data_IF_785357117600
#
_entry.id   IF_785357117600
#
_cell.length_a   1.000
_cell.length_b   1.000
_cell.length_c   1.000
_cell.angle_alpha   90.00
_cell.angle_beta   90.00
_cell.angle_gamma   90.00
#
_symmetry.space_group_name_H-M   'P 1'
#
loop_
_entity.id
_entity.type
_entity.pdbx_description
1 polymer ?
#
# COMPACT_ATOMS: atom_id res chain seq x y z
N UNK A 1 -3.42 -22.31 23.90
CA UNK A 1 -2.20 -22.58 23.15
C UNK A 1 -2.00 -23.58 22.95
N UNK A 2 -2.62 -24.87 23.63
CA UNK A 2 -1.75 -26.40 23.44
C UNK A 2 -1.75 -26.88 22.18
N UNK A 3 -2.77 -26.53 21.27
CA UNK A 3 -2.81 -26.16 19.30
C UNK A 3 -1.64 -25.65 18.87
N UNK A 4 -0.90 -24.89 19.55
CA UNK A 4 -0.34 -24.55 18.58
C UNK A 4 1.62 -25.59 18.62
N UNK A 5 1.33 -25.76 20.53
CA UNK A 5 2.83 -26.62 20.46
C UNK A 5 2.34 -28.20 20.27
N UNK A 6 1.32 -28.70 20.10
CA UNK A 6 1.34 -29.71 19.47
C UNK A 6 1.18 -30.01 18.38
N UNK A 7 1.30 -28.62 17.21
CA UNK A 7 2.31 -29.00 15.75
C UNK A 7 3.78 -28.60 15.83
N UNK A 8 4.32 -28.33 16.64
CA UNK A 8 5.94 -27.52 17.39
C UNK A 8 5.97 -26.17 17.26
N UNK A 9 4.73 -25.50 16.82
CA UNK A 9 4.70 -24.11 16.57
C UNK A 9 4.98 -23.38 17.98
N UNK A 10 5.74 -22.05 17.86
CA UNK A 10 6.58 -21.48 19.40
C UNK A 10 5.49 -20.25 18.73
N UNK A 11 4.84 -19.79 19.66
CA UNK A 11 4.29 -17.92 20.28
C UNK A 11 5.30 -17.40 20.89
N UNK A 12 5.49 -16.34 20.32
CA UNK A 12 6.27 -15.31 20.60
C UNK A 12 5.57 -14.29 21.77
N UNK A 13 5.48 -14.03 22.52
CA UNK A 13 4.75 -13.32 23.64
C UNK A 13 4.59 -11.65 23.37
N UNK A 14 5.39 -11.32 23.22
CA UNK A 14 5.55 -9.65 23.62
C UNK A 14 4.83 -9.27 21.77
N UNK A 15 4.76 -10.22 20.92
CA UNK A 15 3.91 -9.93 19.49
C UNK A 15 2.82 -10.59 19.34
N UNK A 16 2.01 -10.90 20.28
CA UNK A 16 0.49 -11.31 20.97
C UNK A 16 -0.27 -9.91 20.94
N UNK A 17 -1.19 -9.87 19.98
CA UNK A 17 -2.41 -8.30 20.07
C UNK A 17 -3.26 -9.45 20.12
N UNK A 18 -3.53 -9.47 22.19
CA UNK A 18 -4.70 -10.43 22.83
C UNK A 18 -5.50 -9.52 23.28
N UNK A 19 -6.83 -9.36 22.98
CA UNK A 19 -8.08 -8.78 23.49
C UNK A 19 -7.55 -6.94 23.60
N UNK A 20 -7.28 -6.81 22.04
CA UNK A 20 -7.62 -5.24 21.78
C UNK A 20 -8.78 -4.62 21.14
N UNK A 21 -9.09 -3.36 21.10
CA UNK A 21 -10.13 -2.89 20.11
C UNK A 21 -9.53 -3.20 19.30
N UNK A 22 -8.26 -2.98 18.82
CA UNK A 22 -7.62 -2.83 17.74
C UNK A 22 -6.42 -3.70 17.23
N UNK A 23 -6.46 -4.00 15.89
CA UNK A 23 -4.92 -5.18 15.87
C UNK A 23 -4.20 -4.55 14.77
N UNK A 24 -3.14 -4.79 14.71
CA UNK A 24 -2.03 -4.56 13.50
C UNK A 24 -2.10 -5.98 12.50
N UNK A 25 -2.26 -5.99 11.16
CA UNK A 25 -2.14 -6.71 10.47
C UNK A 25 -1.22 -6.16 9.56
N UNK A 26 -0.25 -6.82 9.08
CA UNK A 26 0.84 -6.62 7.71
C UNK A 26 0.49 -5.29 7.48
N UNK A 27 1.17 -4.42 8.29
CA UNK A 27 0.89 -2.61 7.98
C UNK A 27 -0.35 -2.10 8.02
N UNK A 28 -1.44 -2.79 8.53
CA UNK A 28 -3.08 -1.96 8.24
C UNK A 28 -3.47 -2.75 9.76
N UNK A 29 -4.30 -1.55 10.51
CA UNK A 29 -4.82 -1.16 12.14
C UNK A 29 -6.23 -1.50 11.70
N UNK A 30 -6.90 -2.76 12.50
CA UNK A 30 -8.46 -3.42 11.98
C UNK A 30 -8.85 -3.17 12.86
N UNK A 31 -10.03 -2.37 13.49
CA UNK A 31 -10.86 -2.64 14.42
C UNK A 31 -12.42 -2.80 14.54
N UNK A 32 -12.38 -4.00 13.56
CA UNK A 32 -13.71 -4.76 13.46
C UNK A 32 -14.99 -4.00 13.19
N UNK A 33 -14.43 -2.51 12.12
CA UNK A 33 -15.52 -1.59 11.35
C UNK A 33 -14.30 -1.25 10.31
N UNK A 34 -13.66 -1.27 10.27
CA UNK A 34 -12.55 -0.36 9.40
C UNK A 34 -11.48 -0.82 9.42
N UNK A 35 -10.64 -1.08 8.20
CA UNK A 35 -8.98 -0.96 8.16
C UNK A 35 -8.28 0.18 7.87
N UNK A 36 -7.48 0.70 8.70
CA UNK A 36 -7.10 1.89 8.23
C UNK A 36 -5.00 1.66 7.86
N UNK A 37 -4.39 2.00 7.27
CA UNK A 37 -2.89 1.83 7.08
C UNK A 37 -2.56 1.87 8.67
N UNK A 38 -1.58 1.18 8.83
CA UNK A 38 -0.65 1.83 10.13
C UNK A 38 0.13 2.36 9.98
N UNK A 39 0.70 3.35 11.15
CA UNK A 39 1.57 4.60 10.68
C UNK A 39 3.10 4.02 9.89
N UNK A 40 2.86 4.41 8.64
CA UNK A 40 3.83 3.82 8.01
C UNK A 40 4.89 5.22 7.76
N UNK A 41 4.56 6.27 8.51
CA UNK A 41 5.44 7.54 8.50
C UNK A 41 6.68 7.58 8.46
N UNK A 42 6.78 6.34 9.36
CA UNK A 42 8.81 6.29 9.29
C UNK A 42 9.33 4.98 8.15
N UNK A 43 8.14 5.10 7.21
CA UNK A 43 9.06 3.98 5.67
C UNK A 43 10.15 4.82 4.98
N UNK A 44 11.35 4.37 5.13
CA UNK A 44 12.42 5.44 4.39
C UNK A 44 12.05 4.57 2.86
N UNK A 45 11.48 3.71 2.79
CA UNK A 45 10.79 3.29 1.58
C UNK A 45 10.11 4.46 0.88
N UNK A 46 9.40 5.27 1.83
CA UNK A 46 8.81 6.30 1.08
C UNK A 46 9.16 7.44 0.74
N UNK A 47 10.73 7.90 1.61
CA UNK A 47 11.15 9.03 1.44
C UNK A 47 12.49 8.54 -0.05
N UNK A 48 11.79 7.96 -1.00
CA UNK A 48 12.35 7.60 -2.34
C UNK A 48 12.59 9.03 -3.03
N UNK A 49 14.46 9.44 -2.96
CA UNK A 49 14.88 10.44 -3.61
C UNK A 49 14.79 11.10 -4.87
N UNK A 50 14.09 10.15 -6.05
CA UNK A 50 14.21 10.30 -6.82
C UNK A 50 15.62 9.24 -7.07
N UNK A 51 15.75 8.19 -8.40
CA UNK A 51 17.11 7.79 -8.48
C UNK A 51 16.86 7.51 -10.10
N UNK A 52 18.46 7.91 -11.20
CA UNK A 52 18.22 6.73 -12.39
C UNK A 52 18.10 5.30 -12.44
N UNK A 53 17.80 4.64 -11.48
CA UNK A 53 18.06 3.33 -10.93
C UNK A 53 16.25 2.61 -11.41
N UNK A 54 16.13 2.08 -12.46
CA UNK A 54 14.32 1.27 -12.53
C UNK A 54 14.25 0.61 -11.66
N UNK A 55 15.81 -0.21 -10.66
CA UNK A 55 15.66 -1.18 -10.03
C UNK A 55 14.85 -0.61 -8.44
N UNK A 56 15.07 0.93 -8.17
CA UNK A 56 14.88 1.36 -7.35
C UNK A 56 13.44 2.01 -6.97
N UNK A 57 12.91 2.37 -8.37
CA UNK A 57 11.87 2.58 -8.59
C UNK A 57 10.81 1.54 -8.85
N UNK A 58 11.44 0.62 -9.00
CA UNK A 58 10.47 -1.14 -8.77
C UNK A 58 10.23 -1.25 -7.24
N UNK A 59 11.03 -0.59 -6.53
CA UNK A 59 10.92 -0.92 -4.85
C UNK A 59 9.65 -0.46 -4.60
N UNK A 60 10.23 1.37 -5.29
CA UNK A 60 8.91 2.22 -4.64
C UNK A 60 7.58 1.99 -4.86
N UNK A 61 7.57 1.65 -5.79
CA UNK A 61 6.24 1.44 -6.71
C UNK A 61 5.73 0.03 -6.14
N UNK A 62 6.22 -1.04 -6.08
CA UNK A 62 5.80 -2.41 -5.12
C UNK A 62 5.36 -2.00 -3.52
N UNK A 63 6.22 -1.28 -3.08
CA UNK A 63 5.55 -0.70 -1.57
C UNK A 63 4.40 0.63 -1.94
N UNK A 64 4.19 0.94 -2.51
CA UNK A 64 3.30 2.33 -2.57
C UNK A 64 2.08 1.33 -2.97
N UNK A 65 2.06 0.38 -4.17
CA UNK A 65 0.96 -0.50 -4.82
C UNK A 65 0.15 -1.21 -3.32
N UNK A 66 1.20 -1.84 -2.51
CA UNK A 66 0.62 -2.98 -1.24
C UNK A 66 -0.78 -1.49 -0.46
N UNK A 67 -0.58 -0.19 -0.28
CA UNK A 67 -1.25 0.71 0.13
C UNK A 67 -2.22 1.22 -1.42
N UNK A 68 -2.07 0.93 -1.90
CA UNK A 68 -2.93 1.58 -3.65
C UNK A 68 -4.91 1.25 -3.36
N UNK A 69 -4.73 0.65 -2.76
CA UNK A 69 -6.31 0.47 -2.31
C UNK A 69 -6.99 1.25 -1.12
N UNK A 70 -5.85 2.46 -0.54
CA UNK A 70 -6.49 3.35 0.45
C UNK A 70 -6.57 4.66 -0.59
N UNK A 71 -5.90 4.37 -1.51
CA UNK A 71 -5.72 6.11 -2.34
C UNK A 71 -6.87 5.65 -3.49
N UNK A 72 -7.42 6.79 -3.64
CA UNK A 72 -8.51 6.86 -5.19
C UNK A 72 -7.21 6.88 -6.00
N UNK A 73 -8.15 6.30 -7.34
CA UNK A 73 -7.29 6.25 -8.59
C UNK A 73 -5.95 6.16 -8.41
N UNK A 74 -5.13 4.94 -7.59
CA UNK A 74 -3.76 4.62 -7.56
C UNK A 74 -3.44 4.53 -8.68
N UNK A 75 -3.73 4.19 -9.85
CA UNK A 75 -3.39 3.60 -11.08
C UNK A 75 -3.21 4.44 -12.24
N UNK A 76 -4.19 5.57 -12.43
CA UNK A 76 -4.73 6.66 -13.02
C UNK A 76 -3.47 7.82 -12.33
N UNK A 77 -2.80 7.52 -11.00
CA UNK A 77 -1.43 8.62 -10.71
C UNK A 77 -0.30 8.19 -10.73
N UNK A 78 -0.21 7.09 -11.27
CA UNK A 78 0.84 6.13 -10.93
C UNK A 78 1.21 5.63 -13.09
N UNK A 79 0.74 6.17 -13.51
CA UNK A 79 0.70 5.83 -14.84
C UNK A 79 1.65 5.69 -15.60
N UNK A 80 2.45 6.66 -15.44
CA UNK A 80 3.70 7.17 -16.05
C UNK A 80 5.21 6.38 -15.31
N UNK A 81 5.00 6.72 -14.07
CA UNK A 81 6.26 6.11 -13.48
C UNK A 81 5.62 4.10 -13.77
N UNK A 82 5.08 3.68 -13.66
CA UNK A 82 4.26 2.28 -14.26
C UNK A 82 4.33 2.23 -15.68
N UNK A 83 4.34 2.91 -16.44
CA UNK A 83 5.18 2.72 -18.18
C UNK A 83 6.32 2.93 -17.86
N UNK A 84 7.05 3.88 -17.34
CA UNK A 84 8.77 4.13 -17.04
C UNK A 84 9.65 2.71 -17.07
N UNK A 85 8.82 1.74 -16.06
CA UNK A 85 8.87 0.59 -15.83
C UNK A 85 9.30 -0.37 -16.58
N UNK A 86 8.29 -0.37 -17.93
CA UNK A 86 8.61 -1.31 -19.29
C UNK A 86 9.74 -0.74 -20.33
N UNK A 87 10.01 0.46 -20.10
CA UNK A 87 11.22 0.93 -20.99
C UNK A 87 12.23 0.59 -20.26
N UNK A 88 12.59 -0.56 -20.65
CA UNK A 88 14.00 -1.30 -20.17
C UNK A 88 15.51 -0.35 -20.33
N UNK A 89 16.16 -0.47 -21.81
CA UNK A 89 17.24 0.75 -22.23
C UNK A 89 16.72 1.37 -22.29
N UNK A 90 17.20 2.69 -21.67
CA UNK A 90 17.34 3.96 -21.80
C UNK A 90 16.11 5.40 -21.08
N UNK A 91 15.77 4.59 -19.44
CA UNK A 91 15.23 5.17 -18.76
C UNK A 91 15.88 6.75 -18.70
N UNK A 92 15.25 7.75 -19.17
CA UNK A 92 15.29 9.07 -18.45
C UNK A 92 14.01 9.66 -17.30
N UNK A 93 14.56 10.39 -16.09
CA UNK A 93 13.64 10.69 -15.73
C UNK A 93 13.05 12.11 -16.49
N UNK A 94 11.91 12.24 -16.16
CA UNK A 94 11.14 13.44 -16.17
C UNK A 94 10.67 14.05 -15.77
N UNK A 95 10.22 15.61 -16.20
CA UNK A 95 9.42 16.30 -15.12
C UNK A 95 8.20 15.67 -14.63
N UNK A 96 7.47 14.99 -15.89
CA UNK A 96 6.07 14.43 -15.48
C UNK A 96 6.60 13.29 -14.36
N UNK A 97 7.10 12.70 -14.35
CA UNK A 97 7.43 11.52 -13.47
C UNK A 97 7.80 12.22 -12.30
N UNK A 98 8.43 13.35 -11.94
CA UNK A 98 8.83 13.99 -10.83
C UNK A 98 7.51 14.47 -10.10
N UNK A 99 6.36 14.85 -11.14
CA UNK A 99 5.21 15.22 -10.37
C UNK A 99 4.11 14.47 -9.65
N UNK A 100 4.14 13.25 -10.72
CA UNK A 100 3.45 12.18 -10.41
C UNK A 100 3.99 11.40 -9.16
N UNK A 101 5.70 11.68 -9.14
CA UNK A 101 6.22 10.61 -7.75
C UNK A 101 6.22 11.85 -6.61
N UNK A 102 5.68 13.12 -6.38
CA UNK A 102 5.25 14.43 -5.58
C UNK A 102 3.71 13.77 -5.06
N UNK A 103 3.22 13.61 -6.25
CA UNK A 103 1.72 13.62 -6.11
C UNK A 103 1.12 12.16 -5.28
N UNK A 104 2.07 11.04 -5.73
CA UNK A 104 1.90 9.67 -5.08
C UNK A 104 2.36 9.49 -3.36
N UNK A 105 3.42 10.15 -3.05
CA UNK A 105 3.98 10.54 -1.80
C UNK A 105 3.16 11.43 -0.85
N UNK A 106 2.17 12.50 -1.53
CA UNK A 106 1.20 13.26 -0.80
C UNK A 106 -0.16 12.16 -0.93
N UNK A 107 -0.74 11.17 -1.64
CA UNK A 107 -1.69 10.59 -1.17
C UNK A 107 -1.44 9.36 -0.37
N UNK A 108 0.20 8.65 -0.23
CA UNK A 108 0.80 7.81 0.51
C UNK A 108 0.56 8.17 2.10
N UNK A 109 0.92 9.98 2.05
CA UNK A 109 0.67 10.32 3.82
C UNK A 109 -0.98 10.83 4.22
N UNK A 110 -1.81 10.70 3.27
CA UNK A 110 -3.16 11.29 3.37
C UNK A 110 -4.18 9.97 2.85
N UNK A 111 -3.56 8.73 3.18
CA UNK A 111 -4.38 8.05 2.85
C UNK A 111 -5.18 7.58 3.80
N UNK A 112 -6.47 7.04 2.85
CA UNK A 112 -8.06 7.05 3.70
C UNK A 112 -8.06 5.48 4.57
N UNK A 113 -9.04 5.81 5.35
CA UNK A 113 -9.31 4.47 5.73
C UNK A 113 -10.77 3.86 4.84
N UNK A 114 -10.89 2.24 4.81
CA UNK A 114 -11.94 1.56 4.19
C UNK A 114 -12.56 0.90 5.12
N UNK A 115 -14.01 0.68 4.75
CA UNK A 115 -14.92 0.04 5.61
C UNK A 115 -14.80 -1.45 5.53
N UNK A 116 -14.86 -2.24 6.55
CA UNK A 116 -14.64 -3.97 6.54
C UNK A 116 -16.03 -4.14 5.39
N UNK A 117 -16.38 -5.24 4.99
CA UNK A 117 -17.52 -5.71 3.55
C UNK A 117 -18.46 -6.25 4.72
N UNK A 118 -19.47 -5.96 4.78
CA UNK A 118 -20.74 -6.57 5.31
C UNK A 118 -21.12 -7.23 4.58
N UNK A 119 -20.95 -8.67 4.66
CA UNK A 119 -21.75 -9.65 3.76
C UNK A 119 -22.59 -9.73 3.47
N UNK A 120 -24.01 -9.26 4.49
CA UNK A 120 -25.22 -9.38 4.92
C UNK A 120 -26.13 -8.12 3.71
N UNK A 121 -24.93 -7.39 3.10
CA UNK A 121 -25.74 -6.31 2.19
C UNK A 121 -25.22 -6.63 0.83
N UNK A 122 -25.93 -6.21 -0.17
CA UNK A 122 -25.56 -6.43 -1.50
C UNK A 122 -23.86 -5.07 -1.79
N UNK A 123 -23.61 -5.57 -2.65
CA UNK A 123 -22.73 -4.43 -2.99
C UNK A 123 -22.44 -4.70 -4.21
N UNK A 124 -21.77 -2.82 -4.97
CA UNK A 124 -22.19 -2.15 -5.91
C UNK A 124 -20.87 -1.56 -6.33
N UNK A 125 -20.58 -2.34 -7.15
CA UNK A 125 -19.23 -2.21 -8.06
C UNK A 125 -19.51 -1.17 -9.16
N UNK A 126 -18.45 0.11 -8.79
CA UNK A 126 -18.47 1.05 -9.89
C UNK A 126 -17.35 0.62 -10.67
N UNK A 127 -17.18 0.94 -11.45
CA UNK A 127 -16.12 0.87 -13.16
C UNK A 127 -16.31 2.23 -13.51
N UNK A 128 -14.66 2.73 -13.87
CA UNK A 128 -14.77 4.14 -14.72
C UNK A 128 -13.29 3.56 -15.66
N UNK A 129 -13.71 3.62 -17.03
CA UNK A 129 -12.28 3.62 -17.85
C UNK A 129 -11.93 4.73 -18.28
N UNK A 130 -11.03 5.33 -18.63
CA UNK A 130 -10.49 6.34 -19.37
C UNK A 130 -9.26 5.83 -20.32
N UNK A 131 -9.18 5.93 -21.48
CA UNK A 131 -8.43 6.27 -22.62
C UNK A 131 -7.50 6.61 -22.21
N UNK A 132 -6.30 5.91 -22.06
CA UNK A 132 -4.48 6.64 -22.09
C UNK A 132 -4.31 5.91 -22.88
#
# INVERSE_FOLDING_TARGET
MNKFREVGLKVIPKKIQYRKEEAELIGVMIDGFKRKPAEITKNEAFEYKQSEFLRELRRFLGLAGWFGKFIKNFALITVVLTEALKTGKGFKWTEEMEEELKLIKEELRNMRSLKLPDYNKGFRLRTGACDT
#
